data_IF_154661661145
#
_entry.id   IF_154661661145
#
_cell.length_a   1.000
_cell.length_b   1.000
_cell.length_c   1.000
_cell.angle_alpha   90.00
_cell.angle_beta   90.00
_cell.angle_gamma   90.00
#
_symmetry.space_group_name_H-M   'P 1'
#
loop_
_entity.id
_entity.type
_entity.pdbx_description
1 polymer ?
#
# COMPACT_ATOMS: atom_id res chain seq x y z
N UNK A 1 -24.50 -6.70 -13.49
CA UNK A 1 -22.76 -7.57 -13.17
C UNK A 1 -22.12 -6.29 -12.60
N UNK A 2 -21.59 -6.46 -11.11
CA UNK A 2 -20.81 -6.38 -10.03
C UNK A 2 -19.39 -5.33 -10.83
N UNK A 3 -18.90 -4.18 -11.12
CA UNK A 3 -18.15 -3.75 -12.51
C UNK A 3 -16.85 -3.31 -10.89
N UNK A 4 -15.64 -4.08 -10.57
CA UNK A 4 -14.89 -3.24 -9.86
C UNK A 4 -14.11 -2.65 -10.75
N UNK A 5 -14.35 -0.94 -10.24
CA UNK A 5 -13.14 0.29 -10.53
C UNK A 5 -11.82 -0.04 -10.04
N UNK A 6 -11.06 -0.18 -10.77
CA UNK A 6 -9.50 0.14 -9.88
C UNK A 6 -9.19 1.67 -10.36
N UNK A 7 -8.56 2.46 -9.90
CA UNK A 7 -7.97 3.99 -9.51
C UNK A 7 -6.66 3.84 -8.71
N UNK A 8 -5.75 3.60 -9.68
CA UNK A 8 -4.53 4.10 -9.83
C UNK A 8 -3.82 5.60 -8.92
N UNK A 9 -3.04 6.08 -7.87
CA UNK A 9 -2.88 7.14 -7.65
C UNK A 9 -1.52 7.56 -7.45
N UNK A 10 -0.52 8.45 -7.19
CA UNK A 10 0.67 8.35 -7.35
C UNK A 10 0.77 9.61 -6.64
N UNK A 11 1.85 9.40 -5.53
CA UNK A 11 2.49 10.51 -4.95
C UNK A 11 4.10 10.63 -4.88
N UNK A 12 4.45 11.70 -5.34
CA UNK A 12 5.86 12.02 -5.23
C UNK A 12 6.16 12.80 -3.62
N UNK A 13 7.35 11.74 -2.96
CA UNK A 13 7.93 12.25 -2.25
C UNK A 13 9.33 12.61 -2.56
N UNK A 14 9.80 13.72 -1.85
CA UNK A 14 10.92 14.55 -1.88
C UNK A 14 12.02 13.89 -0.88
N UNK A 15 13.35 13.91 -1.36
CA UNK A 15 14.42 13.13 -0.14
C UNK A 15 14.70 14.06 1.18
N UNK A 16 14.89 12.79 1.84
CA UNK A 16 15.12 14.05 2.92
C UNK A 16 13.86 13.39 3.90
N UNK A 17 12.92 13.42 4.06
CA UNK A 17 11.53 13.56 4.04
C UNK A 17 11.46 12.31 5.66
N UNK A 18 11.00 12.07 6.93
CA UNK A 18 10.98 11.27 7.60
C UNK A 18 9.69 11.05 8.22
N UNK A 19 8.61 11.89 7.35
CA UNK A 19 6.93 11.95 7.60
C UNK A 19 6.51 12.60 6.39
N UNK A 20 5.18 11.40 5.87
CA UNK A 20 4.39 12.00 4.88
C UNK A 20 3.13 11.93 5.33
N UNK A 21 2.06 12.74 5.77
CA UNK A 21 1.16 12.56 5.37
C UNK A 21 0.38 12.75 4.10
N UNK A 22 -0.63 12.30 3.62
CA UNK A 22 -1.09 12.26 2.36
C UNK A 22 -2.56 12.62 2.41
N UNK A 23 -3.41 13.42 2.60
CA UNK A 23 -4.76 13.83 2.94
C UNK A 23 -5.23 13.74 1.72
N UNK A 24 -7.02 13.26 2.22
CA UNK A 24 -7.58 12.78 0.78
C UNK A 24 -6.94 12.19 -0.37
N UNK A 25 -6.04 10.95 0.37
CA UNK A 25 -5.43 9.94 -0.69
C UNK A 25 -6.61 9.53 -1.94
N UNK A 26 -7.80 9.62 -1.60
CA UNK A 26 -8.63 8.64 -2.21
C UNK A 26 -9.84 9.77 -1.85
N UNK A 27 -10.27 9.73 -2.94
CA UNK A 27 -11.84 10.98 -3.24
C UNK A 27 -13.07 10.38 -3.76
N UNK A 28 -14.20 10.18 -2.95
CA UNK A 28 -15.64 9.50 -3.88
C UNK A 28 -15.77 8.32 -2.94
N UNK A 29 -15.71 7.36 -4.04
CA UNK A 29 -16.14 5.69 -3.34
C UNK A 29 -15.03 4.98 -2.86
N UNK A 30 -14.59 4.62 -1.53
CA UNK A 30 -13.40 4.26 -0.67
C UNK A 30 -13.49 2.57 -1.40
N UNK A 31 -12.05 2.19 -2.20
CA UNK A 31 -12.44 1.04 -2.43
C UNK A 31 -11.85 0.05 -1.55
N UNK A 32 -12.57 -1.47 -1.85
CA UNK A 32 -12.61 -2.22 -1.01
C UNK A 32 -11.12 -3.02 -0.64
N UNK A 33 -10.35 -2.77 -1.24
CA UNK A 33 -8.35 -2.80 -1.17
C UNK A 33 -7.82 -1.71 -1.65
N UNK A 34 -7.06 -1.49 -1.13
CA UNK A 34 -5.87 -0.78 -1.30
C UNK A 34 -4.16 -1.06 -1.45
N UNK A 35 -3.52 -0.99 -2.71
CA UNK A 35 -2.35 -1.70 -2.23
C UNK A 35 -1.32 -0.11 -2.55
N UNK A 36 -0.26 -0.48 -1.91
CA UNK A 36 0.19 0.78 -1.46
C UNK A 36 2.08 0.13 -2.10
N UNK A 37 2.52 0.95 -2.81
CA UNK A 37 3.70 0.58 -3.26
C UNK A 37 5.27 2.02 -3.45
N UNK A 38 6.24 1.56 -2.92
CA UNK A 38 7.46 2.91 -2.65
C UNK A 38 8.25 2.20 -3.79
N UNK A 39 8.30 3.58 -4.75
CA UNK A 39 8.90 2.97 -5.97
C UNK A 39 9.90 4.29 -6.14
N UNK A 40 10.90 3.56 -7.10
CA UNK A 40 12.20 5.23 -7.36
C UNK A 40 11.44 6.14 -8.20
N UNK A 41 11.65 7.41 -8.10
CA UNK A 41 11.30 8.19 -9.60
C UNK A 41 11.82 8.18 -10.48
N UNK A 42 12.91 7.40 -11.01
CA UNK A 42 13.85 6.96 -12.05
C UNK A 42 12.94 5.83 -12.67
N UNK A 43 12.53 4.63 -11.71
CA UNK A 43 12.29 3.50 -12.21
C UNK A 43 10.48 4.05 -12.37
N UNK A 44 9.79 5.12 -11.75
CA UNK A 44 8.32 4.95 -12.04
C UNK A 44 7.92 6.06 -13.52
N UNK A 45 9.53 6.67 -13.86
CA UNK A 45 9.57 7.70 -15.17
C UNK A 45 10.39 7.01 -16.11
N UNK A 46 10.51 5.47 -16.29
CA UNK A 46 10.81 4.90 -17.44
C UNK A 46 12.28 4.86 -18.07
N UNK A 47 13.11 4.72 -16.72
CA UNK A 47 14.71 4.26 -16.83
C UNK A 47 14.50 3.15 -17.49
N UNK A 48 14.95 2.92 -19.07
CA UNK A 48 14.94 1.51 -19.53
C UNK A 48 15.89 0.26 -18.82
N UNK A 49 16.85 1.16 -17.68
CA UNK A 49 17.80 0.19 -16.84
C UNK A 49 17.34 -0.06 -15.46
N UNK A 50 15.90 0.39 -15.34
CA UNK A 50 15.19 0.48 -13.88
C UNK A 50 13.49 -0.38 -14.19
N UNK A 51 13.65 -1.20 -13.46
CA UNK A 51 12.02 -2.49 -13.25
C UNK A 51 11.00 -1.26 -12.80
N UNK A 52 9.74 -0.71 -13.06
CA UNK A 52 8.82 0.09 -12.17
C UNK A 52 8.48 -0.92 -11.69
N UNK A 53 8.00 -2.24 -11.54
CA UNK A 53 7.66 -3.50 -10.49
C UNK A 53 8.75 -3.47 -9.08
N UNK A 54 9.84 -3.00 -9.51
CA UNK A 54 10.65 -3.01 -8.20
C UNK A 54 10.43 -2.34 -7.20
N UNK A 55 9.62 -2.47 -6.31
CA UNK A 55 8.98 -1.84 -4.86
C UNK A 55 10.11 -1.68 -4.02
N UNK A 56 10.42 -1.20 -3.13
CA UNK A 56 11.81 -0.84 -2.37
C UNK A 56 11.04 -0.54 -1.31
N UNK A 57 11.60 -1.12 -0.09
CA UNK A 57 11.35 -0.32 1.85
C UNK A 57 11.42 0.96 2.08
N UNK A 58 12.71 1.56 1.76
CA UNK A 58 13.25 2.94 1.63
C UNK A 58 13.43 2.79 3.07
N UNK A 59 13.82 1.61 3.70
CA UNK A 59 13.49 1.44 5.17
C UNK A 59 12.56 2.35 6.67
N UNK A 60 11.45 2.35 6.13
CA UNK A 60 10.04 2.70 6.17
C UNK A 60 9.91 2.00 7.71
N UNK A 61 9.29 2.96 8.55
CA UNK A 61 9.18 2.44 10.20
C UNK A 61 8.22 2.00 10.29
N UNK A 62 6.85 2.89 9.89
CA UNK A 62 5.82 2.90 9.91
C UNK A 62 4.38 3.65 8.84
N UNK A 63 3.91 2.82 8.90
CA UNK A 63 2.84 3.54 7.77
C UNK A 63 1.21 2.58 8.26
N UNK A 64 0.19 4.18 7.67
CA UNK A 64 -1.12 3.83 8.24
C UNK A 64 -1.99 4.39 7.38
N UNK A 65 -3.31 3.73 6.95
CA UNK A 65 -4.26 4.45 6.57
C UNK A 65 -5.21 5.04 7.64
N UNK A 66 -6.03 6.25 7.39
CA UNK A 66 -7.05 6.48 8.01
C UNK A 66 -8.41 6.80 7.10
N UNK A 67 -9.04 6.27 7.66
CA UNK A 67 -10.45 6.77 6.91
C UNK A 67 -11.55 7.75 8.24
N UNK A 68 -11.72 8.88 7.91
CA UNK A 68 -12.34 9.95 8.47
C UNK A 68 -11.94 10.09 10.08
N UNK A 69 -10.57 9.60 10.17
CA UNK A 69 -9.97 9.95 11.42
C UNK A 69 -10.05 8.89 12.38
N UNK A 70 -10.09 7.85 11.57
CA UNK A 70 -9.75 6.31 12.41
C UNK A 70 -9.01 5.64 11.40
N UNK A 71 -7.93 4.96 12.25
CA UNK A 71 -6.73 4.22 11.78
C UNK A 71 -7.54 2.95 11.61
N UNK A 72 -7.12 2.58 10.08
CA UNK A 72 -6.99 0.95 9.53
C UNK A 72 -5.75 0.54 8.78
N UNK A 73 -5.51 -0.94 9.61
CA UNK A 73 -6.17 -1.50 10.89
C UNK A 73 -5.78 -0.42 11.85
N UNK A 74 -6.30 -0.69 13.27
CA UNK A 74 -6.19 -0.45 14.50
C UNK A 74 -4.78 0.13 14.85
N UNK A 75 -3.72 -0.90 14.64
CA UNK A 75 -2.50 -0.30 14.44
C UNK A 75 -1.77 -0.11 13.64
N UNK A 76 -1.11 0.85 13.29
CA UNK A 76 -0.54 0.75 12.15
C UNK A 76 0.66 -0.08 11.91
N UNK A 77 1.04 -0.38 10.86
CA UNK A 77 1.95 -1.20 10.12
C UNK A 77 3.35 -0.67 10.30
N UNK A 78 4.27 -1.38 11.35
CA UNK A 78 5.76 -0.77 11.67
C UNK A 78 6.61 -2.08 11.51
N UNK A 79 6.77 -1.84 9.92
CA UNK A 79 7.87 -3.14 9.72
C UNK A 79 9.29 -3.23 10.61
N UNK A 80 10.01 -3.67 10.72
CA UNK A 80 11.50 -3.40 11.08
C UNK A 80 12.32 -4.57 10.45
N UNK A 81 12.36 -4.22 9.16
CA UNK A 81 13.41 -4.55 7.92
C UNK A 81 15.24 -4.82 8.27
N UNK A 82 15.57 -4.31 9.91
CA UNK A 82 16.74 -5.01 10.27
C UNK A 82 17.04 -6.27 11.39
N UNK A 83 15.68 -6.02 11.70
CA UNK A 83 15.22 -7.22 12.52
C UNK A 83 14.43 -8.64 11.28
N UNK A 84 14.26 -8.31 10.66
CA UNK A 84 13.28 -8.96 9.65
C UNK A 84 11.71 -9.24 10.12
N UNK A 85 11.45 -8.45 11.11
CA UNK A 85 10.03 -8.41 11.10
C UNK A 85 9.65 -7.47 10.90
N UNK A 86 9.12 -8.09 9.20
CA UNK A 86 8.34 -7.45 8.76
C UNK A 86 7.06 -8.43 7.65
N UNK A 87 7.32 -9.87 8.31
CA UNK A 87 6.40 -10.94 7.94
C UNK A 87 4.97 -10.60 7.95
N UNK A 88 4.41 -9.90 9.11
CA UNK A 88 2.56 -9.61 9.39
C UNK A 88 2.32 -8.46 8.14
N UNK A 89 3.37 -7.67 7.85
CA UNK A 89 2.85 -6.80 6.41
C UNK A 89 2.99 -7.64 4.79
N UNK A 90 3.99 -8.80 5.10
CA UNK A 90 3.72 -9.30 4.01
C UNK A 90 2.65 -10.13 4.04
N UNK A 91 2.48 -10.80 4.96
CA UNK A 91 1.30 -11.68 5.41
C UNK A 91 -0.32 -11.28 4.80
N UNK A 92 -0.54 -10.38 5.60
CA UNK A 92 -1.87 -9.23 5.16
C UNK A 92 -2.00 -9.14 3.46
N UNK A 93 -0.97 -8.99 3.03
CA UNK A 93 -0.68 -8.59 1.34
C UNK A 93 -1.75 -9.91 0.84
N UNK A 94 -1.28 -10.94 1.31
CA UNK A 94 -1.95 -12.36 1.19
C UNK A 94 -2.92 -12.61 1.39
N UNK A 95 -3.33 -12.66 2.36
CA UNK A 95 -4.52 -12.77 3.72
C UNK A 95 -5.57 -12.14 2.70
N UNK A 96 -5.21 -10.67 2.48
CA UNK A 96 -6.48 -9.67 2.17
C UNK A 96 -6.52 -9.71 0.43
N UNK A 97 -5.79 -10.75 -0.12
CA UNK A 97 -5.43 -11.02 -1.70
C UNK A 97 -6.26 -12.20 -1.51
N UNK A 98 -5.54 -13.09 -0.77
CA UNK A 98 -6.66 -14.78 -0.92
C UNK A 98 -8.16 -14.80 -0.10
N UNK A 99 -8.50 -14.04 0.88
CA UNK A 99 -9.92 -14.12 1.05
C UNK A 99 -10.88 -13.88 0.38
N UNK A 100 -10.50 -13.41 -0.92
CA UNK A 100 -11.31 -13.10 -2.14
C UNK A 100 -11.48 -13.95 -2.64
N UNK A 101 -11.11 -14.92 -2.80
CA UNK A 101 -11.36 -16.52 -3.92
C UNK A 101 -12.10 -17.36 -2.92
N UNK A 102 -12.26 -17.24 -1.58
CA UNK A 102 -13.05 -17.94 -0.89
C UNK A 102 -14.40 -17.76 -0.98
N UNK A 103 -14.91 -16.50 -1.76
CA UNK A 103 -16.41 -16.18 -1.35
C UNK A 103 -17.36 -17.24 -2.84
N UNK A 104 -16.71 -18.36 -2.88
CA UNK A 104 -17.78 -19.27 -3.62
C UNK A 104 -18.56 -19.88 -2.18
N UNK A 105 -19.76 -19.35 -2.27
CA UNK A 105 -21.31 -19.73 -1.82
C UNK A 105 -21.02 -20.36 -0.42
N UNK A 106 -21.37 -19.58 0.77
CA UNK A 106 -22.28 -19.90 2.32
C UNK A 106 -23.41 -19.41 2.00
N UNK A 107 -24.81 -20.03 2.40
CA UNK A 107 -25.65 -19.69 2.26
C UNK A 107 -26.65 -18.42 3.57
#
# INVERSE_FOLDING_TARGET
MPFTRIEAKTFTLGSGLKSVIIPNAMNGILPSRMILGLVSNAAFNRDFKQNPINFKNYNLSSISLSENGVQIPMSAYTPSYKNNLFARNYLSLFTDLAQHDTNINTR
#
